data_IF_631363991558
#
_entry.id   IF_631363991558
#
_cell.length_a   1.000
_cell.length_b   1.000
_cell.length_c   1.000
_cell.angle_alpha   90.00
_cell.angle_beta   90.00
_cell.angle_gamma   90.00
#
_symmetry.space_group_name_H-M   'P 1'
#
loop_
_entity.id
_entity.type
_entity.pdbx_description
1 polymer ?
#
# COMPACT_ATOMS: atom_id res chain seq x y z
N UNK A 1 56.37 -24.90 -41.11
CA UNK A 1 55.29 -25.94 -40.89
C UNK A 1 54.43 -26.47 -39.88
N UNK A 2 53.21 -27.30 -40.01
CA UNK A 2 52.49 -27.87 -38.61
C UNK A 2 52.10 -27.14 -37.48
N UNK A 3 50.62 -26.37 -38.11
CA UNK A 3 49.53 -27.24 -37.94
C UNK A 3 49.24 -28.08 -36.51
N UNK A 4 48.49 -26.92 -35.66
CA UNK A 4 47.63 -27.95 -34.58
C UNK A 4 46.87 -27.22 -34.18
N UNK A 5 45.46 -27.56 -34.60
CA UNK A 5 43.86 -27.45 -34.65
C UNK A 5 43.70 -28.34 -33.40
N UNK A 6 43.22 -27.00 -32.22
CA UNK A 6 41.82 -27.84 -31.53
C UNK A 6 40.53 -27.12 -31.04
N UNK A 7 40.07 -27.27 -31.90
CA UNK A 7 38.60 -26.61 -31.56
C UNK A 7 37.81 -27.26 -30.80
N UNK A 8 37.28 -26.74 -29.78
CA UNK A 8 36.57 -27.48 -28.25
C UNK A 8 34.54 -27.25 -28.52
N UNK A 9 34.60 -28.52 -29.04
CA UNK A 9 33.28 -28.86 -29.44
C UNK A 9 32.38 -27.37 -28.74
N UNK A 10 31.47 -27.61 -29.73
CA UNK A 10 29.75 -27.16 -29.80
C UNK A 10 28.62 -28.16 -28.96
N UNK A 11 28.29 -27.87 -27.73
CA UNK A 11 27.55 -28.67 -27.00
C UNK A 11 26.05 -28.17 -27.05
N UNK A 12 25.31 -28.65 -28.26
CA UNK A 12 23.70 -28.11 -28.28
C UNK A 12 23.16 -29.13 -27.63
N UNK A 13 22.83 -28.93 -26.30
CA UNK A 13 21.43 -29.78 -25.71
C UNK A 13 20.20 -29.49 -25.77
N UNK A 14 19.44 -29.64 -26.53
CA UNK A 14 18.21 -29.36 -27.11
C UNK A 14 17.28 -30.57 -25.93
N UNK A 15 17.01 -30.10 -24.64
CA UNK A 15 16.28 -30.81 -24.00
C UNK A 15 14.67 -30.36 -24.31
N UNK A 16 13.95 -31.90 -24.85
CA UNK A 16 12.88 -31.39 -25.59
C UNK A 16 11.80 -32.16 -23.92
N UNK A 17 10.96 -31.03 -23.46
CA UNK A 17 10.32 -31.35 -22.20
C UNK A 17 9.07 -31.99 -22.90
N UNK A 18 9.25 -33.01 -22.61
CA UNK A 18 7.67 -33.85 -23.55
C UNK A 18 6.64 -33.27 -22.37
N UNK A 19 5.56 -32.92 -23.50
CA UNK A 19 3.96 -32.74 -22.52
C UNK A 19 3.33 -33.41 -22.59
N UNK A 20 2.88 -34.16 -21.43
CA UNK A 20 1.79 -34.97 -20.86
C UNK A 20 0.31 -35.03 -21.20
N UNK A 21 0.04 -35.93 -22.37
CA UNK A 21 -1.62 -35.69 -22.36
C UNK A 21 -2.54 -36.05 -21.26
N UNK A 22 -2.96 -34.40 -20.69
CA UNK A 22 -3.85 -34.43 -19.20
C UNK A 22 -5.40 -34.84 -19.81
N UNK A 23 -5.76 -35.91 -20.16
CA UNK A 23 -7.14 -36.91 -20.48
C UNK A 23 -8.30 -35.28 -20.16
N UNK A 24 -9.24 -35.58 -21.35
CA UNK A 24 -10.61 -34.66 -21.27
C UNK A 24 -11.53 -36.24 -21.19
N UNK A 25 -11.90 -35.56 -19.70
CA UNK A 25 -13.53 -36.00 -18.68
C UNK A 25 -14.25 -35.09 -19.02
N UNK A 26 -15.37 -35.28 -19.98
CA UNK A 26 -17.35 -35.12 -19.75
C UNK A 26 -17.76 -34.31 -19.20
N UNK A 27 -18.27 -33.33 -19.38
CA UNK A 27 -19.42 -32.05 -18.59
C UNK A 27 -20.51 -33.00 -18.52
N UNK A 28 -21.13 -33.53 -17.16
CA UNK A 28 -22.56 -33.46 -17.14
C UNK A 28 -22.70 -32.42 -16.16
N UNK A 29 -23.99 -31.28 -16.31
CA UNK A 29 -24.44 -31.09 -15.61
C UNK A 29 -25.63 -31.72 -14.68
N UNK A 30 -26.15 -31.58 -13.45
CA UNK A 30 -27.35 -32.41 -12.94
C UNK A 30 -28.46 -30.33 -12.78
N UNK A 31 -29.80 -30.78 -13.82
CA UNK A 31 -30.77 -29.53 -13.58
C UNK A 31 -31.32 -29.02 -11.80
N UNK A 32 -31.51 -27.94 -11.46
CA UNK A 32 -32.55 -27.44 -10.87
C UNK A 32 -33.33 -28.51 -10.34
N UNK A 33 -33.50 -28.11 -8.84
CA UNK A 33 -34.68 -27.53 -8.07
C UNK A 33 -34.52 -28.28 -6.36
N UNK A 34 -34.74 -26.89 -6.16
CA UNK A 34 -35.51 -26.71 -4.41
C UNK A 34 -35.42 -25.12 -3.89
N UNK A 35 -35.95 -24.66 -4.04
CA UNK A 35 -36.34 -23.34 -2.56
C UNK A 35 -36.02 -22.34 -2.21
N UNK A 36 -36.52 -21.32 -3.21
CA UNK A 36 -36.36 -19.84 -2.42
C UNK A 36 -36.57 -19.98 -1.16
N UNK A 37 -36.10 -19.11 -0.17
CA UNK A 37 -36.77 -18.71 0.65
C UNK A 37 -36.17 -17.65 1.29
N UNK A 38 -36.96 -16.24 1.27
CA UNK A 38 -36.81 -15.20 1.07
C UNK A 38 -36.79 -14.61 2.77
N UNK A 39 -35.17 -14.36 3.14
CA UNK A 39 -35.30 -14.01 4.42
C UNK A 39 -35.39 -12.35 3.97
N UNK A 40 -36.99 -11.44 4.27
CA UNK A 40 -37.26 -10.12 4.66
C UNK A 40 -35.67 -9.40 5.19
N UNK A 41 -35.68 -8.42 4.48
CA UNK A 41 -34.96 -7.40 5.55
C UNK A 41 -35.38 -6.66 6.79
N UNK A 42 -34.75 -7.13 7.38
CA UNK A 42 -34.64 -6.81 8.69
C UNK A 42 -34.40 -4.98 8.92
N UNK A 43 -35.71 -4.56 8.72
CA UNK A 43 -35.80 -2.83 9.05
C UNK A 43 -35.17 -2.30 10.73
N UNK A 44 -33.76 -2.06 10.39
CA UNK A 44 -33.33 -0.69 11.42
C UNK A 44 -34.51 0.25 11.80
N UNK A 45 -34.85 -0.07 13.00
CA UNK A 45 -35.66 1.04 13.46
C UNK A 45 -35.07 2.40 12.73
N UNK A 46 -35.88 3.14 12.24
CA UNK A 46 -35.99 4.90 12.19
C UNK A 46 -35.47 5.30 12.99
N UNK A 47 -34.68 5.99 14.09
CA UNK A 47 -34.47 6.87 15.07
C UNK A 47 -35.33 8.19 14.87
N UNK A 48 -35.73 8.34 15.60
CA UNK A 48 -36.73 9.95 15.57
C UNK A 48 -35.84 11.08 15.54
N UNK A 49 -35.84 12.54 14.50
CA UNK A 49 -35.11 12.96 14.59
C UNK A 49 -35.25 13.80 16.01
N UNK A 50 -33.74 13.50 16.68
CA UNK A 50 -33.22 14.77 17.44
C UNK A 50 -33.26 16.03 17.39
N UNK A 51 -34.01 16.75 17.78
CA UNK A 51 -34.11 18.58 17.40
C UNK A 51 -32.47 18.50 18.33
N UNK A 52 -31.22 19.16 17.68
CA UNK A 52 -30.28 19.65 17.66
C UNK A 52 -30.18 21.14 18.59
N UNK A 53 -30.54 21.18 19.67
CA UNK A 53 -29.92 22.77 20.36
C UNK A 53 -28.60 23.48 20.16
N UNK A 54 -28.53 24.61 19.35
CA UNK A 54 -27.27 24.71 19.12
C UNK A 54 -25.96 24.85 20.22
N UNK A 55 -25.24 24.41 20.29
CA UNK A 55 -23.73 24.24 20.97
C UNK A 55 -23.68 25.60 20.95
N UNK A 56 -22.61 26.02 21.94
CA UNK A 56 -21.97 27.56 22.17
C UNK A 56 -20.90 27.95 21.16
N UNK A 57 -20.27 28.71 21.01
CA UNK A 57 -19.42 29.21 19.66
C UNK A 57 -18.08 28.51 20.01
N UNK A 58 -17.81 28.03 18.59
CA UNK A 58 -16.37 27.46 19.07
C UNK A 58 -15.11 28.63 18.99
N UNK A 59 -14.62 28.75 20.50
CA UNK A 59 -13.57 28.63 20.91
C UNK A 59 -11.99 29.26 19.85
N UNK A 60 -11.44 29.61 19.41
CA UNK A 60 -11.23 29.75 17.97
C UNK A 60 -9.46 29.00 19.11
N UNK A 61 -8.75 27.81 18.07
CA UNK A 61 -7.47 27.48 17.87
C UNK A 61 -6.77 28.94 18.41
N UNK A 62 -5.95 29.00 19.31
CA UNK A 62 -4.88 30.04 19.41
C UNK A 62 -3.86 29.09 18.38
N UNK A 63 -3.61 30.21 17.70
CA UNK A 63 -2.49 29.75 17.14
C UNK A 63 -1.53 30.45 17.68
N UNK A 64 -0.55 29.64 18.37
CA UNK A 64 0.97 29.76 18.84
C UNK A 64 1.56 29.99 17.56
N UNK A 65 1.85 31.18 16.63
CA UNK A 65 3.04 31.19 15.66
C UNK A 65 4.85 31.05 16.00
N UNK A 66 5.44 30.39 16.14
CA UNK A 66 6.42 29.96 16.49
C UNK A 66 7.07 29.67 15.13
N UNK A 67 7.91 30.77 14.63
CA UNK A 67 8.73 30.57 13.33
C UNK A 67 9.40 29.25 13.10
N UNK A 68 8.46 29.19 11.94
CA UNK A 68 8.64 27.56 11.25
C UNK A 68 9.90 27.22 10.38
N UNK A 69 11.15 26.87 10.98
CA UNK A 69 11.90 26.40 9.94
C UNK A 69 11.61 25.69 8.90
N UNK A 70 12.20 25.73 7.78
CA UNK A 70 11.82 24.76 6.79
C UNK A 70 11.36 23.36 7.32
N UNK A 71 11.39 21.93 6.62
CA UNK A 71 11.18 20.82 6.83
C UNK A 71 12.54 19.94 6.68
N UNK A 72 13.11 19.16 7.38
CA UNK A 72 13.90 17.98 6.78
C UNK A 72 13.45 17.36 5.89
N UNK A 73 15.33 17.25 4.97
CA UNK A 73 14.67 16.11 4.13
C UNK A 73 13.75 14.70 4.61
N UNK A 74 13.84 14.33 6.18
CA UNK A 74 13.42 13.41 5.92
C UNK A 74 11.63 13.31 6.14
N UNK A 75 11.55 14.36 7.31
CA UNK A 75 9.91 15.30 6.76
C UNK A 75 9.43 15.14 5.72
N UNK A 76 10.10 15.83 4.42
CA UNK A 76 9.44 15.66 3.07
C UNK A 76 9.36 14.60 2.70
N UNK A 77 10.50 13.86 2.93
CA UNK A 77 10.16 12.53 2.25
C UNK A 77 8.80 11.58 3.14
N UNK A 78 8.42 11.51 3.92
CA UNK A 78 7.95 11.33 5.10
C UNK A 78 6.23 11.43 4.56
N UNK A 79 6.43 13.14 4.23
CA UNK A 79 5.24 13.82 3.40
C UNK A 79 5.06 13.09 2.10
N UNK A 80 5.81 13.21 1.34
CA UNK A 80 5.37 12.69 -0.04
C UNK A 80 5.12 10.94 0.11
N UNK A 81 5.57 10.19 1.12
CA UNK A 81 5.42 8.63 0.80
C UNK A 81 3.86 8.74 2.03
N UNK A 82 3.60 9.65 2.79
CA UNK A 82 2.03 10.02 3.25
C UNK A 82 0.62 10.17 1.97
N UNK A 83 1.52 10.89 0.90
CA UNK A 83 0.49 10.76 -0.42
C UNK A 83 0.02 9.75 -1.47
N UNK A 84 1.14 9.02 -1.00
CA UNK A 84 1.15 7.59 -1.55
C UNK A 84 0.30 6.64 -1.21
N UNK A 85 0.41 6.92 0.63
CA UNK A 85 -0.67 6.18 1.41
C UNK A 85 -2.27 6.43 1.13
N UNK A 86 -2.24 7.81 1.11
CA UNK A 86 -3.31 8.49 1.16
C UNK A 86 -4.41 7.78 -0.33
N UNK A 87 -3.56 8.04 -1.18
CA UNK A 87 -4.28 7.62 -2.46
C UNK A 87 -4.39 6.01 -2.79
N UNK A 88 -3.85 5.12 -2.08
CA UNK A 88 -3.81 3.90 -1.97
C UNK A 88 -5.32 3.78 -1.29
N UNK A 89 -5.15 4.16 -0.27
CA UNK A 89 -6.24 4.20 0.45
C UNK A 89 -7.26 4.83 -0.14
N UNK A 90 -7.51 5.46 -0.66
CA UNK A 90 -8.91 6.43 -1.44
C UNK A 90 -9.15 5.59 -2.96
N UNK A 91 -8.19 4.28 -2.95
CA UNK A 91 -8.74 3.88 -4.32
C UNK A 91 -8.22 4.57 -5.73
N UNK A 92 -7.39 5.58 -4.99
CA UNK A 92 -6.34 6.65 -6.41
C UNK A 92 -5.36 6.03 -7.25
N UNK A 93 -5.75 5.32 -7.85
CA UNK A 93 -4.14 4.80 -8.53
C UNK A 93 -3.36 5.48 -9.34
N UNK A 94 -4.35 6.79 -9.94
CA UNK A 94 -3.23 7.24 -10.74
C UNK A 94 -2.41 8.82 -10.16
N UNK A 95 -3.47 9.06 -8.59
CA UNK A 95 -2.68 9.66 -7.45
C UNK A 95 -1.28 9.01 -7.18
N UNK A 96 -1.97 7.73 -6.73
CA UNK A 96 -0.53 6.68 -6.18
C UNK A 96 0.70 7.04 -6.77
N UNK A 97 0.49 6.35 -8.37
CA UNK A 97 1.40 6.62 -9.21
C UNK A 97 2.02 8.10 -9.69
N UNK A 98 1.72 9.17 -9.58
CA UNK A 98 1.99 10.20 -9.39
C UNK A 98 2.58 11.15 -8.28
N UNK A 99 1.65 10.76 -7.18
CA UNK A 99 2.91 11.00 -5.63
C UNK A 99 4.08 10.13 -5.71
N UNK A 100 4.22 8.74 -6.30
CA UNK A 100 5.47 8.01 -6.17
C UNK A 100 6.44 8.60 -6.65
N UNK A 101 5.87 9.14 -8.39
CA UNK A 101 7.50 9.80 -8.88
C UNK A 101 8.26 11.26 -8.68
N UNK A 102 7.19 12.04 -7.24
CA UNK A 102 7.50 13.49 -6.66
C UNK A 102 8.45 13.18 -5.41
N UNK A 103 9.62 11.76 -5.83
CA UNK A 103 10.43 11.44 -4.42
C UNK A 103 11.47 11.85 -4.96
N UNK A 104 11.50 12.60 -5.90
CA UNK A 104 13.32 13.07 -6.96
C UNK A 104 14.23 13.97 -6.02
N UNK A 105 13.31 14.74 -4.68
CA UNK A 105 14.22 15.31 -4.34
C UNK A 105 14.54 14.91 -2.84
N UNK A 106 15.07 13.97 -2.14
CA UNK A 106 15.45 12.91 -1.05
C UNK A 106 16.70 12.51 -1.81
N UNK A 107 17.65 13.65 -1.65
CA UNK A 107 19.12 13.47 -2.47
C UNK A 107 20.63 12.74 -0.79
N UNK A 108 19.30 12.59 0.08
CA UNK A 108 20.92 12.06 1.49
C UNK A 108 20.45 10.60 1.54
N UNK A 109 21.95 10.17 1.97
CA UNK A 109 21.89 8.53 2.71
C UNK A 109 20.44 8.00 3.54
N UNK A 110 20.03 8.61 3.91
CA UNK A 110 18.88 8.75 4.71
C UNK A 110 17.37 8.26 4.67
N UNK A 111 17.47 8.84 3.11
CA UNK A 111 16.32 9.37 2.52
C UNK A 111 16.22 7.99 1.18
N UNK A 112 17.30 7.94 1.01
CA UNK A 112 17.69 7.04 -0.46
C UNK A 112 16.82 5.34 -0.51
N UNK A 113 17.02 4.97 0.72
CA UNK A 113 16.20 3.64 0.74
C UNK A 113 14.48 3.51 0.37
N UNK A 114 13.91 4.66 0.68
CA UNK A 114 12.25 5.41 0.88
C UNK A 114 12.24 5.61 -0.73
N UNK A 115 13.35 6.81 -1.27
CA UNK A 115 13.42 6.77 -2.88
C UNK A 115 13.74 5.53 -3.66
N UNK A 116 14.52 4.47 -3.27
CA UNK A 116 14.74 3.68 -4.40
C UNK A 116 12.86 2.48 -3.90
N UNK A 117 12.85 2.61 -3.01
CA UNK A 117 11.24 1.78 -3.18
C UNK A 117 9.87 2.53 -3.57
N UNK A 118 9.75 3.49 -3.59
CA UNK A 118 8.90 4.38 -4.10
C UNK A 118 9.07 3.81 -6.16
N UNK A 119 10.61 3.42 -6.53
CA UNK A 119 9.97 3.56 -8.41
C UNK A 119 9.69 2.40 -8.63
N UNK A 120 8.97 1.26 -7.91
CA UNK A 120 8.40 0.32 -8.15
C UNK A 120 6.84 1.06 -8.99
N UNK A 121 5.92 1.52 -7.88
CA UNK A 121 4.74 2.08 -7.57
C UNK A 121 4.25 2.99 -9.53
N UNK A 122 5.20 3.66 -10.01
CA UNK A 122 5.05 4.33 -11.40
C UNK A 122 4.93 3.31 -12.54
N UNK A 123 5.65 2.23 -11.83
CA UNK A 123 5.67 1.12 -13.10
C UNK A 123 4.62 0.01 -12.97
N UNK A 124 3.67 0.00 -11.73
CA UNK A 124 2.80 -0.83 -11.80
C UNK A 124 1.43 -0.80 -12.74
N UNK A 125 1.17 -1.70 -13.34
CA UNK A 125 -0.06 -2.32 -14.28
C UNK A 125 -1.48 -1.56 -13.71
N UNK A 126 -1.74 -2.51 -12.58
CA UNK A 126 -2.96 -2.15 -11.39
C UNK A 126 -2.72 -1.55 -10.01
N UNK A 127 -4.09 -1.07 -9.76
CA UNK A 127 -4.10 -0.71 -8.32
C UNK A 127 -3.57 -2.17 -7.30
N UNK A 128 -3.85 -3.11 -7.88
CA UNK A 128 -3.34 -4.43 -6.62
C UNK A 128 -1.73 -4.88 -7.20
N UNK A 129 -1.10 -4.51 -8.14
CA UNK A 129 -0.16 -4.49 -8.45
C UNK A 129 0.90 -3.36 -7.61
N UNK A 130 -0.02 -2.18 -7.58
CA UNK A 130 0.60 -1.14 -6.71
C UNK A 130 0.74 -0.99 -5.42
N UNK A 131 -0.49 -1.57 -4.72
CA UNK A 131 -0.24 -2.47 -3.15
C UNK A 131 0.31 -3.31 -2.82
N UNK A 132 0.79 -3.96 -3.69
CA UNK A 132 1.88 -5.04 -3.76
C UNK A 132 3.30 -4.19 -3.66
N UNK A 133 3.40 -3.46 -4.26
CA UNK A 133 4.81 -2.53 -4.73
C UNK A 133 4.59 -1.48 -3.50
N UNK A 134 3.98 -1.50 -2.95
CA UNK A 134 3.56 -0.33 -1.60
C UNK A 134 4.25 -1.26 -0.61
N UNK A 135 4.32 -2.11 -0.10
CA UNK A 135 4.67 -2.61 0.94
C UNK A 135 6.41 -2.37 1.64
N UNK A 136 6.99 -2.72 0.02
CA UNK A 136 8.46 -2.06 0.73
C UNK A 136 8.91 -0.69 0.77
N UNK A 137 7.76 0.26 0.71
CA UNK A 137 7.68 1.69 0.56
C UNK A 137 7.63 1.81 1.97
N UNK A 138 6.83 1.18 2.72
CA UNK A 138 6.16 1.28 4.19
C UNK A 138 7.42 0.70 4.74
N UNK A 139 7.78 -0.09 4.39
CA UNK A 139 8.52 -0.62 5.47
C UNK A 139 9.91 0.35 5.53
N UNK A 140 10.66 1.20 4.36
CA UNK A 140 11.41 2.17 4.51
C UNK A 140 11.11 2.88 5.07
N UNK A 141 9.48 3.78 5.35
CA UNK A 141 8.80 4.48 6.05
C UNK A 141 8.97 4.47 7.39
N UNK A 142 8.62 3.55 7.80
CA UNK A 142 9.14 3.39 9.23
C UNK A 142 10.46 2.96 9.59
N UNK A 143 11.41 2.57 8.50
CA UNK A 143 13.02 2.43 9.45
C UNK A 143 13.38 3.83 8.77
N UNK A 144 12.60 4.96 8.09
CA UNK A 144 12.91 6.24 8.28
C UNK A 144 12.71 7.09 9.11
N UNK A 145 11.32 7.05 9.74
CA UNK A 145 10.73 6.98 10.68
C UNK A 145 11.46 6.81 12.17
N UNK A 146 11.89 5.55 12.91
CA UNK A 146 12.77 5.25 13.89
C UNK A 146 13.89 5.82 13.64
N UNK A 147 14.41 5.98 12.58
CA UNK A 147 15.86 6.89 12.54
C UNK A 147 15.98 8.51 12.83
N UNK A 148 14.82 8.85 12.36
CA UNK A 148 14.36 10.56 12.75
C UNK A 148 13.27 10.47 12.92
N UNK A 149 13.12 10.29 14.37
CA UNK A 149 11.87 10.94 15.38
C UNK A 149 11.41 12.37 15.20
N UNK A 150 12.08 13.19 14.91
CA UNK A 150 11.61 14.83 14.85
C UNK A 150 10.69 14.61 13.74
N UNK A 151 11.54 13.86 12.38
CA UNK A 151 10.92 14.25 11.28
C UNK A 151 9.50 12.90 11.21
N UNK A 152 9.33 12.45 12.00
CA UNK A 152 8.16 11.15 12.18
C UNK A 152 7.38 11.74 13.82
N UNK A 153 7.65 13.24 14.25
CA UNK A 153 6.71 13.43 15.31
C UNK A 153 4.97 13.17 15.16
N UNK A 154 4.50 12.35 16.07
CA UNK A 154 3.16 12.33 15.84
C UNK A 154 2.98 11.10 15.07
N UNK A 155 3.72 10.22 14.39
CA UNK A 155 2.89 9.49 13.15
C UNK A 155 3.22 8.04 14.19
N UNK A 156 1.76 7.39 13.17
CA UNK A 156 1.44 5.96 13.68
C UNK A 156 1.99 5.12 12.68
N UNK A 157 1.89 3.96 13.76
CA UNK A 157 2.14 2.76 12.69
C UNK A 157 0.88 1.45 12.93
N UNK A 158 0.30 1.54 12.03
CA UNK A 158 -0.78 0.41 11.60
C UNK A 158 -0.05 -1.43 11.20
N UNK A 159 -0.89 -1.89 11.03
CA UNK A 159 -0.79 -3.91 10.16
C UNK A 159 -2.39 -3.99 9.98
N UNK A 160 -2.18 -4.48 8.00
CA UNK A 160 -3.11 -5.13 8.02
C UNK A 160 -2.64 -6.68 8.00
N UNK A 161 -3.20 -7.92 8.26
CA UNK A 161 -2.87 -8.66 8.34
C UNK A 161 -3.13 -9.93 7.43
N UNK A 162 -4.08 -9.22 6.16
CA UNK A 162 -4.47 -9.52 4.66
C UNK A 162 -3.43 -8.86 3.57
N UNK A 163 -2.57 -7.93 4.15
CA UNK A 163 -1.88 -7.91 2.96
C UNK A 163 -0.55 -8.38 2.47
N UNK A 164 -0.18 -8.56 0.97
CA UNK A 164 0.62 -9.52 0.43
C UNK A 164 1.99 -8.98 0.93
N UNK A 165 2.84 -9.55 1.26
CA UNK A 165 3.97 -8.78 1.37
C UNK A 165 4.41 -8.69 3.09
N UNK A 166 4.79 -7.44 2.67
CA UNK A 166 4.91 -6.33 4.21
C UNK A 166 3.76 -5.78 4.91
N UNK A 167 3.42 -5.64 6.31
CA UNK A 167 2.24 -5.57 6.55
C UNK A 167 1.82 -4.50 7.30
N UNK A 168 3.12 -3.77 7.25
CA UNK A 168 2.77 -2.85 8.23
C UNK A 168 2.85 -1.64 7.97
N UNK A 169 1.90 -0.28 8.22
CA UNK A 169 2.34 0.84 7.36
C UNK A 169 2.34 1.93 8.36
N UNK A 170 3.23 3.22 7.87
CA UNK A 170 3.28 4.17 8.63
C UNK A 170 1.87 5.37 8.92
N UNK A 171 0.98 5.93 9.51
CA UNK A 171 0.48 7.03 9.08
C UNK A 171 0.52 8.17 9.75
N UNK A 172 0.52 9.68 9.61
CA UNK A 172 1.28 10.78 10.04
C UNK A 172 -0.26 11.46 10.65
N UNK A 173 -1.31 11.05 10.10
CA UNK A 173 -2.58 11.42 10.56
C UNK A 173 -3.36 10.32 11.46
N UNK A 174 -3.86 11.16 12.39
CA UNK A 174 -4.53 10.21 13.40
C UNK A 174 -5.47 9.18 12.84
N UNK A 175 -6.26 9.55 11.81
CA UNK A 175 -7.30 8.96 11.48
C UNK A 175 -7.05 7.62 10.26
N UNK A 176 -7.49 6.02 10.76
CA UNK A 176 -6.54 5.36 10.22
C UNK A 176 -7.23 5.24 9.04
N UNK A 177 -6.52 4.45 7.72
CA UNK A 177 -7.03 4.26 6.61
C UNK A 177 -5.90 3.78 5.63
N UNK A 178 -6.48 2.32 5.55
CA UNK A 178 -5.53 1.40 4.86
C UNK A 178 -5.62 1.35 4.01
N UNK A 179 -4.12 1.60 3.35
CA UNK A 179 -3.68 1.87 1.78
C UNK A 179 -3.77 0.35 1.32
N UNK A 180 -3.85 -1.10 1.86
CA UNK A 180 -3.69 -2.04 1.24
C UNK A 180 -5.07 -2.78 0.55
N UNK A 181 -5.83 -2.61 1.45
CA UNK A 181 -7.28 -2.56 0.97
C UNK A 181 -8.20 -1.37 0.54
N UNK A 182 -7.90 -0.33 0.74
CA UNK A 182 -8.66 0.86 -0.18
C UNK A 182 -9.76 0.92 0.69
N UNK A 183 -11.16 1.22 -0.01
CA UNK A 183 -12.34 1.75 0.40
C UNK A 183 -12.85 0.88 0.83
N UNK A 184 -12.58 -0.87 0.25
CA UNK A 184 -13.44 -2.01 0.41
C UNK A 184 -13.33 -2.56 2.13
N UNK A 185 -12.24 -2.17 2.69
CA UNK A 185 -11.68 -2.35 3.77
C UNK A 185 -10.78 -1.16 4.73
N UNK A 186 -11.34 0.45 4.83
CA UNK A 186 -10.36 1.49 4.96
C UNK A 186 -10.56 1.49 6.57
N UNK A 187 -10.77 0.83 7.56
CA UNK A 187 -10.95 1.43 8.57
C UNK A 187 -10.57 0.10 9.06
N UNK A 188 -10.09 -0.97 8.08
CA UNK A 188 -9.47 -2.00 8.71
C UNK A 188 -7.84 -2.65 9.32
N UNK A 189 -7.69 -3.38 10.10
CA UNK A 189 -6.05 -3.02 11.03
C UNK A 189 -5.85 -2.66 12.62
N UNK A 190 -4.53 -3.42 12.44
CA UNK A 190 -4.85 -3.47 14.27
C UNK A 190 -3.58 -1.78 14.36
N UNK A 191 -3.51 -1.28 15.59
CA UNK A 191 -2.38 -0.30 15.36
C UNK A 191 -1.17 -1.22 16.79
N UNK A 192 0.15 -0.95 16.17
CA UNK A 192 1.22 -1.41 16.70
C UNK A 192 2.23 -0.46 16.94
N UNK A 193 3.70 -1.04 17.50
CA UNK A 193 4.14 -0.14 17.83
C UNK A 193 4.98 0.22 16.30
N UNK A 194 5.62 1.23 16.55
CA UNK A 194 6.44 2.08 15.58
C UNK A 194 8.28 1.00 15.50
N UNK A 195 7.29 0.45 14.15
CA UNK A 195 8.98 -0.42 14.25
C UNK A 195 9.28 -1.39 12.52
N UNK A 196 10.04 -1.28 11.75
CA UNK A 196 9.83 -1.79 10.73
C UNK A 196 10.02 -3.41 10.73
#
# INVERSE_FOLDING_TARGET
>A
MRNVTLVVALGCASLACQAKPIAAKQSQTPTSAAKAQAAAPAKQPVAKPRTVKPSPPATKPKTDSKATKAPSLSRRALLQYEQVRKALAADDFKAAKSAAMGFEFCKDAATQPLQAAAKALPVSEDIAAARLAFGPLAKAALTLAVADKQASKGALAWQCPMAKGYQKWLQLDPDMANPYMGKRMLKCGGRVPLSP
#
